data_IF_896051863209
#
_entry.id   IF_896051863209
#
_cell.length_a   1.000
_cell.length_b   1.000
_cell.length_c   1.000
_cell.angle_alpha   90.00
_cell.angle_beta   90.00
_cell.angle_gamma   90.00
#
_symmetry.space_group_name_H-M   'P 1'
#
loop_
_entity.id
_entity.type
_entity.pdbx_description
1 polymer ?
#
# COMPACT_ATOMS: atom_id res chain seq x y z
N UNK A 1 9.58 -7.41 -19.33
CA UNK A 1 9.41 -7.21 -18.19
C UNK A 1 10.41 -8.96 -17.97
N UNK A 2 11.56 -8.97 -16.74
CA UNK A 2 11.55 -10.25 -16.54
C UNK A 2 11.28 -10.54 -15.01
N UNK A 3 10.11 -11.31 -14.43
CA UNK A 3 10.29 -11.45 -13.12
C UNK A 3 10.82 -12.46 -12.51
N UNK A 4 11.61 -11.64 -11.53
CA UNK A 4 12.28 -13.03 -10.71
C UNK A 4 11.71 -12.77 -9.00
N UNK A 5 11.47 -13.97 -8.95
CA UNK A 5 10.89 -14.13 -7.39
C UNK A 5 11.40 -16.05 -6.98
N UNK A 6 11.20 -15.70 -5.46
CA UNK A 6 11.62 -17.41 -5.06
C UNK A 6 9.87 -18.29 -4.72
N UNK A 7 9.80 -19.09 -5.10
CA UNK A 7 8.96 -20.44 -5.42
C UNK A 7 8.85 -20.43 -3.42
N UNK A 8 9.50 -20.34 -2.86
CA UNK A 8 9.05 -20.48 -1.35
C UNK A 8 7.99 -19.52 -0.58
N UNK A 9 7.46 -18.27 -1.14
CA UNK A 9 6.78 -17.37 -1.15
C UNK A 9 5.36 -17.65 -1.71
N UNK A 10 4.36 -18.00 -0.62
CA UNK A 10 3.31 -18.43 -1.46
C UNK A 10 2.68 -17.64 -2.77
N UNK A 11 1.80 -18.09 -3.47
CA UNK A 11 1.83 -17.83 -4.87
C UNK A 11 0.58 -16.29 -4.83
N UNK A 12 -0.22 -16.43 -4.22
CA UNK A 12 -1.63 -15.93 -3.75
C UNK A 12 -0.65 -13.99 -4.00
N UNK A 13 -0.08 -14.41 -2.61
CA UNK A 13 0.77 -12.98 -2.13
C UNK A 13 1.52 -11.96 -3.40
N UNK A 14 2.14 -12.90 -4.24
CA UNK A 14 2.96 -12.33 -5.35
C UNK A 14 2.04 -11.94 -6.51
N UNK A 15 0.92 -12.88 -6.85
CA UNK A 15 -0.42 -12.30 -7.49
C UNK A 15 -1.31 -11.17 -6.87
N UNK A 16 -1.16 -11.08 -6.28
CA UNK A 16 -2.12 -9.86 -5.30
C UNK A 16 -0.87 -8.83 -5.56
N UNK A 17 0.28 -8.76 -4.78
CA UNK A 17 1.15 -7.51 -5.30
C UNK A 17 1.44 -7.11 -6.59
N UNK A 18 1.46 -7.84 -7.41
CA UNK A 18 1.52 -7.53 -8.86
C UNK A 18 0.14 -6.90 -9.67
N UNK A 19 -1.00 -7.43 -9.11
CA UNK A 19 -1.95 -6.88 -8.82
C UNK A 19 -2.48 -5.66 -8.65
N UNK A 20 -1.67 -5.07 -7.26
CA UNK A 20 -1.91 -3.64 -6.55
C UNK A 20 -0.48 -2.82 -7.89
N UNK A 21 0.31 -3.44 -7.70
CA UNK A 21 1.28 -2.74 -8.62
C UNK A 21 1.13 -2.32 -10.13
N UNK A 22 0.46 -2.91 -10.64
CA UNK A 22 -0.08 -2.47 -12.19
C UNK A 22 -1.41 -1.99 -12.22
N UNK A 23 -2.25 -2.63 -11.50
CA UNK A 23 -3.60 -2.72 -11.56
C UNK A 23 -4.50 -1.34 -10.83
N UNK A 24 -3.64 -0.60 -9.58
CA UNK A 24 -4.53 0.46 -9.05
C UNK A 24 -4.89 1.52 -9.69
N UNK A 25 -4.54 1.95 -10.95
CA UNK A 25 -5.47 3.16 -11.38
C UNK A 25 -6.76 2.47 -11.94
N UNK A 26 -6.90 1.40 -12.41
CA UNK A 26 -7.97 0.44 -13.05
C UNK A 26 -8.75 -0.01 -11.66
N UNK A 27 -8.27 -0.08 -10.57
CA UNK A 27 -8.49 -0.28 -8.89
C UNK A 27 -9.22 0.85 -8.88
N UNK A 28 -8.65 1.97 -8.81
CA UNK A 28 -8.95 3.44 -8.47
C UNK A 28 -10.14 3.98 -9.06
N UNK A 29 -10.25 3.98 -10.30
CA UNK A 29 -11.40 4.02 -11.44
C UNK A 29 -12.50 3.76 -11.70
N UNK A 30 -12.77 1.99 -11.07
CA UNK A 30 -14.03 1.32 -11.16
C UNK A 30 -14.18 1.84 -9.41
N UNK A 31 -13.37 2.19 -8.55
CA UNK A 31 -14.11 2.67 -6.97
C UNK A 31 -14.91 3.91 -7.22
N UNK A 32 -14.33 4.77 -8.13
CA UNK A 32 -14.49 6.09 -8.16
C UNK A 32 -15.78 6.20 -9.00
N UNK A 33 -15.81 5.01 -10.25
CA UNK A 33 -17.39 4.95 -10.79
C UNK A 33 -18.11 3.95 -9.76
N UNK A 34 -18.10 3.52 -9.22
CA UNK A 34 -19.10 2.80 -7.83
C UNK A 34 -19.67 3.84 -7.12
N UNK A 35 -18.60 4.81 -6.70
CA UNK A 35 -19.06 5.95 -5.50
C UNK A 35 -20.21 6.41 -6.57
N UNK A 36 -19.65 7.29 -7.51
CA UNK A 36 -20.41 7.88 -8.53
C UNK A 36 -22.06 7.39 -8.78
N UNK A 37 -21.62 6.14 -8.88
CA UNK A 37 -23.21 5.53 -9.31
C UNK A 37 -23.68 5.34 -8.02
N UNK A 38 -23.23 4.59 -7.13
CA UNK A 38 -24.42 4.87 -5.90
C UNK A 38 -24.37 5.91 -5.48
N UNK A 39 -23.85 6.94 -5.08
CA UNK A 39 -24.19 8.70 -5.18
C UNK A 39 -25.60 8.63 -5.63
N UNK A 40 -25.61 8.58 -7.29
CA UNK A 40 -26.41 9.08 -7.79
C UNK A 40 -27.91 8.09 -8.04
N UNK A 41 -27.29 6.76 -7.91
CA UNK A 41 -28.46 6.10 -7.62
C UNK A 41 -29.56 6.22 -6.01
N UNK A 42 -28.90 6.60 -5.32
CA UNK A 42 -29.51 7.45 -3.91
C UNK A 42 -30.23 8.54 -4.14
N UNK A 43 -29.52 9.69 -4.96
CA UNK A 43 -30.08 11.12 -5.63
C UNK A 43 -31.08 11.14 -6.48
N UNK A 44 -31.55 9.67 -7.13
CA UNK A 44 -32.50 9.64 -8.09
C UNK A 44 -33.47 8.83 -6.81
N UNK A 45 -33.42 8.60 -5.90
CA UNK A 45 -34.61 8.02 -4.97
C UNK A 45 -34.63 6.03 -5.68
N UNK A 46 -33.38 5.97 -6.12
CA UNK A 46 -33.53 4.47 -6.88
C UNK A 46 -33.02 3.38 -5.57
N UNK A 47 -32.31 4.17 -4.57
CA UNK A 47 -31.62 3.08 -3.52
C UNK A 47 -32.36 3.82 -2.11
N UNK A 48 -32.68 3.26 -1.69
CA UNK A 48 -33.56 3.75 -0.31
C UNK A 48 -32.72 4.33 1.06
N UNK A 49 -32.62 5.26 1.40
CA UNK A 49 -31.97 6.05 2.43
C UNK A 49 -32.44 5.05 3.91
N UNK A 50 -32.24 4.59 4.40
CA UNK A 50 -33.39 3.58 5.30
C UNK A 50 -32.72 3.89 6.58
N UNK A 51 -31.84 4.61 7.16
CA UNK A 51 -31.45 4.69 8.68
C UNK A 51 -31.55 6.51 8.38
N UNK A 52 -31.85 7.14 10.17
CA UNK A 52 -32.02 8.49 10.36
C UNK A 52 -30.85 8.58 11.32
N UNK A 53 -30.55 9.82 11.13
CA UNK A 53 -29.58 10.35 12.28
C UNK A 53 -29.72 11.88 12.42
N UNK A 54 -29.32 12.19 13.31
CA UNK A 54 -29.40 13.28 14.42
C UNK A 54 -27.87 14.42 13.49
N UNK A 55 -28.36 15.44 12.79
CA UNK A 55 -27.04 15.87 12.54
C UNK A 55 -26.61 17.53 13.12
N UNK A 56 -25.61 18.05 13.03
CA UNK A 56 -25.59 19.80 13.60
C UNK A 56 -24.56 19.87 12.62
N UNK A 57 -24.89 20.39 11.35
CA UNK A 57 -23.73 21.33 10.84
C UNK A 57 -23.98 22.68 10.16
N UNK A 58 -23.35 23.98 11.10
CA UNK A 58 -23.15 25.19 10.50
C UNK A 58 -25.09 25.79 10.60
N UNK A 59 -25.38 26.23 11.34
CA UNK A 59 -27.01 26.27 11.97
C UNK A 59 -27.49 25.27 11.19
N UNK A 60 -27.52 24.44 10.22
CA UNK A 60 -28.90 23.79 10.50
C UNK A 60 -28.67 22.12 11.53
N UNK A 61 -29.58 22.24 12.66
CA UNK A 61 -30.00 20.95 13.13
C UNK A 61 -31.13 20.24 12.78
N UNK A 62 -30.77 19.09 12.41
CA UNK A 62 -32.05 18.36 11.62
C UNK A 62 -31.62 16.80 11.68
N UNK A 63 -32.84 16.04 11.59
CA UNK A 63 -32.79 14.55 11.36
C UNK A 63 -32.02 14.31 9.65
N UNK A 64 -31.22 13.50 9.57
CA UNK A 64 -30.61 13.49 7.80
C UNK A 64 -31.17 11.92 7.60
N UNK A 65 -31.69 11.80 6.07
CA UNK A 65 -31.74 10.32 5.98
C UNK A 65 -30.15 9.92 5.76
N UNK A 66 -29.71 8.50 5.91
CA UNK A 66 -28.28 8.44 5.08
C UNK A 66 -28.80 6.22 5.16
N UNK A 67 -27.40 6.23 4.12
CA UNK A 67 -27.22 4.75 3.95
C UNK A 67 -25.84 4.53 4.08
N UNK A 68 -25.56 3.20 3.62
CA UNK A 68 -23.95 2.96 3.63
C UNK A 68 -23.94 1.79 1.97
N UNK A 69 -24.77 2.90 0.86
CA UNK A 69 -24.75 2.45 -0.59
C UNK A 69 -23.35 3.12 -1.18
N UNK A 70 -22.80 3.93 -0.88
CA UNK A 70 -21.61 4.79 -1.38
C UNK A 70 -20.77 3.70 -1.19
N UNK A 71 -20.65 3.43 0.52
CA UNK A 71 -19.43 2.72 0.99
C UNK A 71 -19.81 1.19 0.08
N UNK A 72 -20.98 0.52 -0.11
CA UNK A 72 -20.84 -1.22 -0.97
C UNK A 72 -20.65 -0.31 -2.22
N UNK A 73 -20.97 0.22 -3.11
CA UNK A 73 -21.00 0.22 -4.02
C UNK A 73 -19.25 0.73 -4.62
N UNK A 74 -18.39 1.52 -3.89
CA UNK A 74 -16.92 1.79 -3.49
C UNK A 74 -16.53 0.32 -3.38
N UNK A 75 -16.73 -0.61 -2.62
CA UNK A 75 -16.51 -1.19 -2.47
C UNK A 75 -16.10 -2.73 -4.01
N UNK A 76 -17.46 -2.86 -3.90
CA UNK A 76 -17.88 -3.52 -5.12
C UNK A 76 -17.02 -2.63 -6.79
N UNK A 77 -16.94 -1.92 -6.75
CA UNK A 77 -15.75 -0.84 -7.27
C UNK A 77 -14.31 -1.07 -7.40
N UNK A 78 -13.86 -1.55 -6.48
CA UNK A 78 -12.77 -1.92 -6.45
C UNK A 78 -12.44 -3.49 -6.77
N UNK A 79 -13.52 -4.44 -6.33
CA UNK A 79 -13.55 -5.42 -6.78
C UNK A 79 -13.37 -5.55 -8.06
N UNK A 80 -14.34 -5.13 -8.91
CA UNK A 80 -14.84 -5.18 -9.95
C UNK A 80 -13.32 -4.45 -11.29
N UNK A 81 -12.96 -2.94 -10.55
CA UNK A 81 -11.52 -2.85 -11.00
C UNK A 81 -10.08 -4.12 -10.69
N UNK A 82 -10.45 -5.14 -10.23
CA UNK A 82 -9.85 -5.98 -9.31
C UNK A 82 -9.83 -7.10 -10.57
N UNK A 83 -11.38 -7.17 -11.06
CA UNK A 83 -11.17 -8.51 -11.93
C UNK A 83 -11.34 -8.00 -13.63
N UNK A 84 -10.92 -6.55 -13.06
CA UNK A 84 -11.00 -5.87 -14.85
C UNK A 84 -9.76 -5.86 -15.37
N UNK A 85 -8.79 -5.72 -14.86
CA UNK A 85 -7.61 -5.10 -14.77
C UNK A 85 -7.00 -6.12 -15.39
N UNK A 86 -6.96 -6.97 -15.79
CA UNK A 86 -5.98 -8.22 -16.61
C UNK A 86 -6.67 -8.39 -17.84
N UNK A 87 -7.74 -8.46 -18.26
CA UNK A 87 -8.90 -7.99 -19.29
C UNK A 87 -8.54 -7.06 -19.81
N UNK A 88 -8.25 -5.42 -19.29
CA UNK A 88 -8.31 -3.97 -20.09
C UNK A 88 -6.75 -4.31 -21.22
N UNK A 89 -7.69 -3.74 -22.80
CA UNK A 89 -6.29 -3.69 -23.39
C UNK A 89 -5.48 -2.83 -23.64
N UNK A 90 -5.52 -1.68 -22.81
CA UNK A 90 -4.67 -0.51 -22.60
C UNK A 90 -3.61 -1.38 -21.46
N UNK A 91 -3.57 -2.13 -20.84
CA UNK A 91 -2.82 -2.82 -19.53
C UNK A 91 -1.71 -3.74 -20.55
N UNK A 92 -2.04 -3.99 -21.69
CA UNK A 92 -1.56 -5.31 -22.51
C UNK A 92 0.19 -4.74 -22.90
N UNK A 93 0.39 -3.54 -22.48
CA UNK A 93 1.48 -2.87 -23.14
C UNK A 93 3.03 -3.66 -22.87
N UNK A 94 2.43 -4.22 -21.03
CA UNK A 94 3.76 -4.75 -20.36
C UNK A 94 3.77 -7.05 -20.75
N UNK A 95 4.58 -7.17 -21.43
CA UNK A 95 4.90 -8.61 -21.79
C UNK A 95 5.42 -8.61 -20.39
N UNK A 96 5.46 -9.81 -19.77
CA UNK A 96 6.53 -10.49 -18.41
C UNK A 96 6.58 -11.75 -19.09
N UNK A 97 7.64 -12.57 -18.71
CA UNK A 97 8.56 -13.35 -19.07
C UNK A 97 8.93 -13.99 -17.19
N UNK A 98 8.16 -15.01 -16.87
CA UNK A 98 7.89 -15.49 -15.65
C UNK A 98 8.10 -17.14 -16.10
N UNK A 99 9.77 -17.72 -15.51
CA UNK A 99 10.03 -18.63 -15.17
C UNK A 99 8.59 -19.94 -15.09
N UNK A 100 8.27 -19.71 -14.35
CA UNK A 100 7.06 -21.29 -13.84
C UNK A 100 6.20 -21.22 -15.00
N UNK A 101 5.35 -19.79 -16.37
CA UNK A 101 4.41 -19.59 -16.06
C UNK A 101 5.16 -19.95 -17.91
N UNK A 102 6.29 -19.60 -18.41
CA UNK A 102 6.65 -20.17 -19.55
C UNK A 102 7.60 -20.85 -19.83
N UNK A 103 8.44 -21.56 -19.08
CA UNK A 103 8.92 -23.29 -19.19
C UNK A 103 7.83 -24.19 -19.05
N UNK A 104 8.40 -25.15 -20.01
CA UNK A 104 7.46 -26.48 -19.99
C UNK A 104 7.86 -26.81 -18.37
N UNK A 105 6.94 -26.46 -17.05
CA UNK A 105 7.22 -28.26 -16.02
C UNK A 105 6.96 -29.42 -15.73
N UNK A 106 6.45 -29.91 -17.41
CA UNK A 106 6.06 -31.34 -17.24
C UNK A 106 6.84 -32.23 -18.35
N UNK A 107 7.46 -31.45 -19.17
CA UNK A 107 8.12 -32.31 -20.38
C UNK A 107 9.84 -32.09 -19.62
N UNK A 108 10.49 -33.00 -19.22
CA UNK A 108 11.90 -32.44 -18.84
C UNK A 108 12.87 -31.84 -20.24
N UNK A 109 12.82 -32.23 -21.58
CA UNK A 109 13.95 -32.05 -22.07
C UNK A 109 13.32 -30.06 -23.01
N UNK A 110 11.95 -29.94 -23.06
CA UNK A 110 11.57 -28.70 -23.20
C UNK A 110 11.92 -27.61 -21.67
N UNK A 111 11.69 -28.36 -20.51
CA UNK A 111 12.19 -27.68 -18.95
C UNK A 111 13.67 -27.23 -19.31
N UNK A 112 14.43 -28.06 -19.55
CA UNK A 112 15.64 -28.09 -20.10
C UNK A 112 15.97 -27.10 -20.92
N UNK A 113 15.40 -27.15 -22.22
CA UNK A 113 15.72 -26.08 -23.01
C UNK A 113 15.28 -24.63 -22.29
N UNK A 114 13.95 -24.10 -22.02
CA UNK A 114 13.85 -23.54 -21.89
C UNK A 114 14.39 -22.49 -20.52
N UNK A 115 15.18 -23.71 -19.11
CA UNK A 115 16.08 -23.16 -18.48
C UNK A 115 17.15 -22.51 -19.40
N UNK A 116 17.68 -23.38 -20.26
CA UNK A 116 18.91 -22.88 -20.98
C UNK A 116 18.61 -21.45 -21.96
N UNK A 117 17.73 -21.57 -22.29
CA UNK A 117 17.02 -19.80 -22.69
C UNK A 117 16.69 -19.03 -22.01
N UNK A 118 16.93 -18.97 -20.48
CA UNK A 118 16.67 -17.93 -19.44
C UNK A 118 17.14 -16.53 -19.47
N UNK A 119 18.81 -16.97 -20.36
CA UNK A 119 19.65 -16.03 -20.31
C UNK A 119 19.36 -15.08 -21.49
N UNK A 120 18.87 -15.30 -22.57
CA UNK A 120 18.15 -14.54 -23.72
C UNK A 120 16.80 -14.01 -23.43
N UNK A 121 16.25 -14.30 -22.26
CA UNK A 121 15.01 -13.82 -22.31
C UNK A 121 15.48 -12.61 -21.27
N UNK A 122 16.61 -12.77 -20.29
CA UNK A 122 17.23 -11.50 -19.78
C UNK A 122 17.97 -10.56 -19.90
N UNK A 123 18.42 -10.98 -21.28
CA UNK A 123 19.04 -9.94 -22.30
C UNK A 123 17.90 -9.31 -23.33
N UNK A 124 16.80 -9.94 -23.51
CA UNK A 124 15.65 -9.13 -24.14
C UNK A 124 14.81 -8.52 -23.30
N UNK A 125 15.07 -8.65 -21.70
CA UNK A 125 14.22 -8.11 -21.23
C UNK A 125 14.59 -6.36 -20.69
N UNK A 126 13.43 -5.42 -20.88
CA UNK A 126 14.34 -3.98 -20.51
C UNK A 126 14.25 -3.83 -18.90
N UNK A 127 13.42 -4.27 -18.39
CA UNK A 127 13.38 -4.11 -16.55
C UNK A 127 13.48 -5.70 -16.41
N UNK A 128 14.50 -5.52 -14.90
CA UNK A 128 14.44 -7.00 -13.92
C UNK A 128 13.32 -6.59 -12.83
N UNK A 129 12.44 -7.45 -12.36
CA UNK A 129 11.34 -7.31 -11.44
C UNK A 129 11.76 -8.37 -9.92
N UNK A 130 12.24 -7.65 -9.03
CA UNK A 130 12.22 -8.56 -8.33
C UNK A 130 11.09 -8.84 -7.18
N UNK A 131 10.43 -9.55 -7.19
CA UNK A 131 9.51 -9.69 -5.90
C UNK A 131 10.03 -10.25 -4.61
N UNK A 132 10.57 -9.46 -3.99
CA UNK A 132 11.34 -9.50 -2.39
C UNK A 132 10.51 -10.19 -1.49
N UNK A 133 11.36 -11.34 -0.77
CA UNK A 133 10.97 -11.85 0.18
C UNK A 133 12.28 -12.28 0.68
N UNK A 134 12.11 -12.46 2.38
CA UNK A 134 13.66 -12.75 2.89
C UNK A 134 14.04 -14.29 2.35
N UNK A 135 13.71 -15.29 1.76
CA UNK A 135 14.50 -16.50 0.87
C UNK A 135 15.04 -16.35 -0.26
N UNK A 136 14.86 -15.12 -0.55
CA UNK A 136 15.27 -14.81 -1.97
C UNK A 136 16.76 -15.44 -2.64
N UNK A 137 17.46 -14.78 -1.44
CA UNK A 137 18.90 -14.89 -1.76
C UNK A 137 19.22 -16.31 -0.95
N UNK A 138 18.51 -16.94 -0.30
CA UNK A 138 19.14 -18.44 -0.29
C UNK A 138 18.72 -19.47 -1.50
N UNK A 139 18.22 -18.98 -2.64
CA UNK A 139 17.89 -19.93 -3.77
C UNK A 139 19.13 -19.30 -4.75
N UNK A 140 19.71 -20.41 -5.10
CA UNK A 140 20.80 -20.27 -6.40
C UNK A 140 20.50 -19.15 -7.33
N UNK A 141 19.19 -19.83 -8.13
CA UNK A 141 18.59 -19.53 -9.32
C UNK A 141 18.09 -17.78 -8.96
N UNK A 142 17.94 -17.45 -7.99
CA UNK A 142 17.43 -16.09 -7.87
C UNK A 142 18.53 -15.14 -7.55
N UNK A 143 19.15 -15.46 -7.02
CA UNK A 143 20.35 -14.58 -6.93
C UNK A 143 21.16 -15.04 -8.27
N UNK A 144 21.39 -15.60 -9.11
CA UNK A 144 22.20 -15.94 -10.12
C UNK A 144 21.23 -14.45 -11.15
N UNK A 145 19.61 -14.71 -11.10
CA UNK A 145 19.13 -14.00 -12.31
C UNK A 145 19.31 -12.61 -12.35
N UNK A 146 19.80 -11.93 -10.81
CA UNK A 146 19.93 -10.71 -10.66
C UNK A 146 21.06 -10.37 -11.45
N UNK A 147 22.12 -11.26 -10.73
CA UNK A 147 23.58 -11.24 -11.20
C UNK A 147 23.72 -10.91 -12.59
N UNK A 148 23.08 -11.91 -13.29
CA UNK A 148 23.04 -11.97 -14.70
C UNK A 148 22.24 -11.20 -15.15
N UNK A 149 21.35 -10.74 -14.97
CA UNK A 149 20.30 -9.61 -15.52
C UNK A 149 21.86 -7.79 -15.48
N UNK A 150 22.02 -7.73 -14.34
CA UNK A 150 22.99 -6.35 -14.46
C UNK A 150 24.32 -6.99 -15.25
N UNK A 151 24.87 -8.14 -15.60
CA UNK A 151 26.11 -8.31 -15.80
C UNK A 151 25.63 -8.24 -17.69
N UNK A 152 24.50 -9.15 -18.08
CA UNK A 152 23.84 -8.53 -19.32
C UNK A 152 23.52 -7.38 -19.73
N UNK A 153 22.53 -6.56 -18.92
CA UNK A 153 21.94 -5.44 -19.05
C UNK A 153 23.08 -4.17 -17.84
N UNK A 154 24.08 -3.68 -18.12
CA UNK A 154 24.72 -2.76 -17.26
C UNK A 154 23.81 -1.56 -16.90
N UNK A 155 22.80 -1.05 -17.71
CA UNK A 155 22.30 -0.13 -17.50
C UNK A 155 20.38 -0.29 -17.21
N UNK A 156 20.17 -1.49 -17.35
CA UNK A 156 19.14 -2.19 -17.22
C UNK A 156 18.44 -1.51 -16.38
N UNK A 157 17.50 -1.65 -16.01
CA UNK A 157 16.48 -1.69 -14.80
C UNK A 157 16.20 -2.82 -14.03
N UNK A 158 16.51 -2.72 -12.49
CA UNK A 158 16.02 -3.34 -11.46
C UNK A 158 15.49 -2.67 -10.85
N UNK A 159 14.36 -3.54 -10.21
CA UNK A 159 13.02 -3.20 -9.52
C UNK A 159 12.96 -3.79 -8.53
N UNK A 160 13.15 -3.49 -6.81
CA UNK A 160 12.93 -4.62 -5.88
C UNK A 160 11.52 -3.87 -5.08
N UNK A 161 10.94 -5.02 -5.96
CA UNK A 161 9.43 -4.92 -4.73
C UNK A 161 8.97 -5.82 -3.71
N UNK A 162 9.07 -5.29 -2.72
CA UNK A 162 8.52 -6.17 -1.13
C UNK A 162 7.06 -6.40 -1.22
N UNK A 163 6.91 -8.01 -1.23
CA UNK A 163 5.49 -8.42 -1.45
C UNK A 163 4.49 -7.78 -0.32
N UNK A 164 5.68 -7.60 0.86
CA UNK A 164 4.62 -7.22 2.05
C UNK A 164 4.02 -6.17 2.27
N UNK A 165 4.64 -5.30 1.46
CA UNK A 165 3.82 -3.70 1.07
C UNK A 165 2.48 -3.92 0.86
N UNK A 166 2.30 -4.40 -0.16
CA UNK A 166 0.93 -4.64 -1.05
C UNK A 166 -0.13 -5.77 0.00
N UNK A 167 0.60 -6.62 0.81
CA UNK A 167 -0.10 -7.12 2.06
C UNK A 167 -1.01 -6.58 3.19
N UNK A 168 -0.09 -5.26 2.94
CA UNK A 168 -0.22 -4.45 4.08
C UNK A 168 -0.91 -3.34 3.80
N UNK A 169 -1.22 -2.86 2.52
CA UNK A 169 -2.21 -2.32 2.15
C UNK A 169 -3.52 -2.48 1.76
N UNK A 170 -3.83 -4.18 1.24
CA UNK A 170 -4.92 -4.78 1.52
C UNK A 170 -5.44 -4.46 2.70
N UNK A 171 -4.66 -5.60 3.68
CA UNK A 171 -5.05 -5.41 5.44
C UNK A 171 -5.47 -3.76 5.77
N UNK A 172 -5.11 -3.41 5.39
CA UNK A 172 -5.63 -1.72 6.39
C UNK A 172 -6.83 -1.18 5.21
N UNK A 173 -6.97 -1.53 3.92
CA UNK A 173 -8.49 -1.08 3.57
C UNK A 173 -9.52 -2.20 4.18
N UNK A 174 -8.96 -3.53 4.20
CA UNK A 174 -10.75 -4.39 4.54
C UNK A 174 -10.57 -3.60 5.96
N UNK A 175 -9.43 -3.81 6.79
CA UNK A 175 -9.94 -3.05 7.92
C UNK A 175 -10.32 -1.77 8.06
N UNK A 176 -9.77 -0.87 7.69
CA UNK A 176 -10.74 0.63 7.20
C UNK A 176 -12.15 0.54 6.87
N UNK A 177 -12.60 -0.28 5.56
CA UNK A 177 -13.21 -0.68 5.32
C UNK A 177 -14.57 -0.89 6.50
N UNK A 178 -14.07 -2.34 7.37
CA UNK A 178 -15.12 -2.83 8.15
C UNK A 178 -15.69 -1.80 9.26
N UNK A 179 -14.47 -0.63 9.68
CA UNK A 179 -14.44 0.20 10.71
C UNK A 179 -15.44 1.27 9.89
N UNK A 180 -15.42 1.57 8.86
CA UNK A 180 -16.54 2.56 8.58
C UNK A 180 -17.73 2.18 8.36
N UNK A 181 -18.02 0.73 8.18
CA UNK A 181 -19.37 0.08 7.87
C UNK A 181 -19.72 0.11 9.72
N UNK A 182 -18.97 -0.03 10.18
CA UNK A 182 -19.26 0.04 12.28
C UNK A 182 -19.49 1.07 12.57
N UNK A 183 -18.95 2.42 11.98
CA UNK A 183 -18.76 3.63 12.64
C UNK A 183 -20.40 4.13 12.13
N UNK A 184 -20.68 3.58 10.51
CA UNK A 184 -21.71 4.41 10.22
C UNK A 184 -23.01 3.47 10.75
N UNK A 185 -23.29 2.69 11.14
CA UNK A 185 -23.87 1.33 12.29
C UNK A 185 -23.87 1.75 13.37
N UNK A 186 -23.14 3.00 13.93
CA UNK A 186 -22.62 2.77 15.58
C UNK A 186 -23.26 4.47 15.33
N UNK A 187 -23.45 4.80 14.57
CA UNK A 187 -23.94 6.75 14.30
C UNK A 187 -25.81 6.77 14.38
N UNK A 188 -26.11 5.24 13.86
CA UNK A 188 -27.78 4.83 13.38
C UNK A 188 -28.59 5.57 15.00
N UNK A 189 -29.87 6.00 14.80
CA UNK A 189 -30.22 6.02 15.43
C UNK A 189 -30.98 8.19 16.07
N UNK A 190 -31.89 8.34 16.55
CA UNK A 190 -32.69 9.42 17.02
C UNK A 190 -31.41 10.51 17.73
N UNK A 191 -30.46 10.01 18.23
CA UNK A 191 -29.78 10.77 19.29
C UNK A 191 -28.14 10.70 18.36
N UNK A 192 -28.24 10.33 17.03
CA UNK A 192 -26.83 10.42 16.20
C UNK A 192 -26.26 9.22 16.41
N UNK A 193 -27.15 8.08 17.53
CA UNK A 193 -25.82 6.77 17.63
C UNK A 193 -25.99 7.03 19.36
N UNK A 194 -25.39 5.42 20.42
CA UNK A 194 -24.91 5.52 21.00
C UNK A 194 -23.72 6.10 21.43
N UNK A 195 -23.49 7.35 22.11
CA UNK A 195 -22.22 7.89 22.73
C UNK A 195 -20.74 6.50 22.95
N UNK A 196 -21.32 5.76 23.43
CA UNK A 196 -20.15 4.96 24.02
C UNK A 196 -20.29 3.80 23.03
N UNK A 197 -20.91 3.58 21.97
CA UNK A 197 -20.55 2.84 20.77
C UNK A 197 -19.99 3.25 19.95
N UNK A 198 -20.25 4.91 19.65
CA UNK A 198 -19.17 5.56 18.51
C UNK A 198 -17.81 5.39 19.16
N UNK A 199 -17.58 5.65 20.86
CA UNK A 199 -16.43 5.94 21.25
C UNK A 199 -15.63 4.45 21.20
N UNK A 200 -15.93 3.63 21.41
CA UNK A 200 -15.40 1.55 21.12
C UNK A 200 -15.11 2.01 19.68
N UNK A 201 -16.31 2.12 18.54
CA UNK A 201 -15.83 2.33 17.00
C UNK A 201 -14.40 2.64 16.90
N UNK A 202 -14.71 3.94 17.44
CA UNK A 202 -13.66 5.02 16.95
C UNK A 202 -11.94 4.46 17.80
N UNK A 203 -12.09 4.47 19.08
CA UNK A 203 -10.72 3.79 20.27
C UNK A 203 -10.80 2.05 19.14
N UNK A 204 -11.61 1.34 18.54
CA UNK A 204 -11.37 -0.01 18.31
C UNK A 204 -10.38 0.06 16.96
N UNK A 205 -10.91 1.18 16.36
CA UNK A 205 -10.53 1.37 14.86
C UNK A 205 -8.91 1.81 15.41
N UNK A 206 -8.44 3.21 15.85
CA UNK A 206 -7.13 3.25 16.42
C UNK A 206 -6.44 2.11 16.97
N UNK A 207 -6.97 1.25 17.99
CA UNK A 207 -6.25 0.39 18.52
C UNK A 207 -6.18 -1.04 18.07
N UNK A 208 -6.34 -0.83 16.93
CA UNK A 208 -6.20 -1.94 15.84
C UNK A 208 -4.90 -1.89 14.30
N UNK A 209 -5.61 -0.89 13.96
CA UNK A 209 -4.85 -0.13 12.73
C UNK A 209 -3.81 0.12 12.65
N UNK A 210 -3.45 0.94 14.05
CA UNK A 210 -1.81 1.85 14.78
C UNK A 210 -1.50 0.58 14.78
N UNK A 211 -1.01 -0.57 15.42
CA UNK A 211 -0.58 -1.28 16.17
C UNK A 211 -0.12 -2.63 14.74
N UNK A 212 -1.48 -2.79 13.72
CA UNK A 212 -1.18 -3.45 12.53
C UNK A 212 -0.33 -2.85 11.41
N UNK A 213 -0.65 -1.33 11.51
CA UNK A 213 0.45 -0.65 10.49
C UNK A 213 1.57 -0.58 11.33
N UNK A 214 2.19 -0.36 12.30
CA UNK A 214 3.39 -0.26 12.90
C UNK A 214 4.09 -1.95 12.99
N UNK A 215 2.92 -2.88 13.19
CA UNK A 215 3.76 -4.28 13.08
C UNK A 215 4.28 -4.67 11.75
N UNK A 216 3.31 -3.80 10.54
CA UNK A 216 3.98 -3.97 8.98
C UNK A 216 5.05 -3.07 8.97
N UNK A 217 5.54 -2.30 9.13
CA UNK A 217 6.40 -1.48 8.85
C UNK A 217 7.76 -2.13 9.70
N UNK A 218 7.47 -2.54 11.06
CA UNK A 218 8.73 -3.28 11.93
C UNK A 218 8.99 -5.16 11.00
N UNK A 219 8.15 -5.32 9.86
CA UNK A 219 8.23 -6.87 9.54
C UNK A 219 8.86 -6.32 8.52
N UNK A 220 8.53 -5.09 7.70
CA UNK A 220 9.26 -4.96 6.62
C UNK A 220 10.73 -3.73 6.73
N UNK A 221 11.06 -3.35 7.95
CA UNK A 221 12.12 -3.30 8.69
C UNK A 221 13.30 -4.51 9.09
N UNK A 222 12.88 -5.49 9.34
CA UNK A 222 13.35 -6.59 9.98
C UNK A 222 13.35 -7.41 8.54
N UNK A 223 12.32 -7.59 7.23
CA UNK A 223 13.34 -7.79 6.17
C UNK A 223 14.07 -7.25 5.64
N UNK A 224 14.27 -5.97 5.63
CA UNK A 224 15.10 -5.10 5.00
C UNK A 224 16.63 -4.91 5.76
N UNK A 225 16.98 -5.45 6.97
CA UNK A 225 17.77 -5.45 7.89
C UNK A 225 18.16 -7.38 7.86
N UNK A 226 17.65 -8.49 7.75
CA UNK A 226 17.56 -9.30 6.94
C UNK A 226 18.21 -9.42 5.64
N UNK A 227 17.93 -8.68 5.02
CA UNK A 227 18.37 -8.71 3.44
C UNK A 227 19.71 -8.49 3.39
N UNK A 228 19.98 -6.83 4.09
CA UNK A 228 21.75 -6.66 4.53
C UNK A 228 22.68 -7.67 5.29
N UNK A 229 21.96 -8.17 6.04
CA UNK A 229 22.93 -9.30 6.57
C UNK A 229 23.14 -10.27 5.80
N UNK A 230 22.20 -10.65 5.13
CA UNK A 230 22.02 -12.01 4.01
C UNK A 230 23.38 -11.21 2.85
N UNK A 231 23.06 -10.23 2.63
CA UNK A 231 24.34 -10.05 1.48
C UNK A 231 25.60 -10.09 2.18
N UNK A 232 25.62 -9.14 3.49
CA UNK A 232 26.77 -8.97 3.85
C UNK A 232 27.34 -10.63 4.43
N UNK A 233 26.80 -11.43 4.20
CA UNK A 233 27.03 -12.80 4.71
C UNK A 233 27.33 -13.72 4.07
N UNK A 234 26.87 -13.26 2.58
CA UNK A 234 26.65 -13.99 1.32
C UNK A 234 27.69 -15.10 1.00
N UNK A 235 27.74 -16.25 0.56
CA UNK A 235 28.24 -17.16 0.28
C UNK A 235 27.36 -17.98 -0.53
N UNK A 236 27.86 -18.27 -2.15
CA UNK A 236 27.20 -19.03 -3.18
C UNK A 236 27.26 -20.37 -2.93
N UNK A 237 28.05 -20.85 -2.10
CA UNK A 237 28.18 -22.34 -2.04
C UNK A 237 27.37 -22.84 -1.17
N UNK A 238 26.52 -22.23 -0.30
CA UNK A 238 25.78 -22.37 1.01
C UNK A 238 24.44 -22.28 0.08
N UNK A 239 23.75 -21.77 -1.24
CA UNK A 239 22.73 -21.29 -1.44
C UNK A 239 22.45 -22.80 -2.04
N UNK A 240 20.95 -22.63 -1.65
CA UNK A 240 20.38 -24.26 -1.83
C UNK A 240 20.28 -24.01 -3.70
N UNK A 241 19.99 -25.33 -3.96
CA UNK A 241 19.43 -25.56 -5.61
C UNK A 241 19.08 -26.81 -5.57
N UNK A 242 17.90 -26.88 -6.41
CA UNK A 242 16.91 -28.24 -6.50
C UNK A 242 17.32 -29.46 -6.56
N UNK A 243 18.47 -29.12 -7.75
CA UNK A 243 19.39 -29.52 -8.88
C UNK A 243 20.70 -29.85 -8.68
N UNK A 244 21.85 -30.45 -8.38
CA UNK A 244 22.84 -30.74 -8.68
C UNK A 244 23.43 -30.48 -9.85
N UNK A 245 22.59 -30.97 -10.79
CA UNK A 245 23.06 -30.19 -12.34
C UNK A 245 22.94 -29.13 -12.53
N UNK A 246 22.03 -28.29 -12.04
CA UNK A 246 22.05 -27.03 -12.44
C UNK A 246 23.11 -26.24 -11.68
N UNK A 247 23.21 -26.72 -9.93
CA UNK A 247 24.03 -26.50 -9.25
C UNK A 247 25.52 -26.02 -10.39
N UNK A 248 26.28 -26.91 -10.74
CA UNK A 248 27.16 -27.31 -11.29
C UNK A 248 27.02 -26.59 -12.61
N UNK A 249 25.84 -26.24 -13.57
CA UNK A 249 25.91 -25.28 -14.63
C UNK A 249 26.00 -23.95 -14.32
N UNK A 250 24.98 -24.00 -13.22
CA UNK A 250 25.17 -22.30 -12.79
C UNK A 250 26.61 -21.97 -12.00
N UNK A 251 27.38 -22.55 -11.33
CA UNK A 251 28.59 -22.40 -10.38
C UNK A 251 29.27 -22.34 -11.72
N UNK A 252 29.40 -23.27 -12.69
CA UNK A 252 30.39 -22.88 -14.09
C UNK A 252 29.96 -21.68 -14.87
N UNK A 253 28.74 -21.58 -15.15
CA UNK A 253 28.55 -20.21 -15.67
C UNK A 253 29.31 -18.59 -14.37
N UNK A 254 28.94 -18.62 -13.06
CA UNK A 254 29.71 -17.99 -12.17
C UNK A 254 31.37 -17.83 -12.77
N UNK A 255 31.60 -18.98 -12.47
CA UNK A 255 33.11 -19.01 -12.72
C UNK A 255 33.50 -18.16 -14.24
N UNK A 256 32.90 -18.68 -15.10
CA UNK A 256 33.14 -18.14 -16.84
C UNK A 256 33.12 -16.05 -16.72
N UNK A 257 31.97 -16.00 -15.37
CA UNK A 257 31.14 -13.93 -15.56
C UNK A 257 32.30 -13.68 -14.93
N UNK A 258 32.92 -14.15 -13.73
CA UNK A 258 33.02 -13.71 -12.25
C UNK A 258 34.99 -14.21 -12.41
N UNK A 259 35.32 -15.36 -12.86
CA UNK A 259 36.44 -15.86 -12.40
C UNK A 259 36.43 -16.99 -11.53
N UNK A 260 35.65 -16.75 -10.56
CA UNK A 260 35.29 -17.78 -9.49
C UNK A 260 34.60 -17.66 -8.61
N UNK A 261 34.06 -18.53 -8.20
CA UNK A 261 32.76 -18.42 -6.82
C UNK A 261 32.84 -17.79 -5.75
N UNK A 262 34.21 -17.82 -5.23
CA UNK A 262 34.76 -16.56 -4.55
C UNK A 262 34.25 -15.37 -4.84
N UNK A 263 35.28 -14.94 -6.22
CA UNK A 263 34.83 -13.17 -6.41
C UNK A 263 33.62 -12.82 -6.65
N UNK A 264 32.20 -14.01 -6.98
CA UNK A 264 31.22 -13.75 -7.34
C UNK A 264 31.09 -13.38 -6.02
N UNK A 265 31.06 -14.80 -4.61
CA UNK A 265 30.35 -14.07 -3.31
C UNK A 265 30.88 -12.52 -3.02
N UNK A 266 32.33 -12.70 -3.26
CA UNK A 266 33.03 -11.16 -2.88
C UNK A 266 32.09 -9.79 -3.71
N UNK A 267 32.06 -9.99 -4.99
CA UNK A 267 31.04 -9.27 -5.26
C UNK A 267 29.48 -9.04 -4.78
N UNK A 268 29.05 -10.00 -4.95
CA UNK A 268 27.46 -10.06 -4.34
C UNK A 268 27.86 -9.36 -2.81
N UNK A 269 28.59 -9.75 -1.90
CA UNK A 269 29.02 -8.83 -0.40
C UNK A 269 29.28 -7.69 -1.03
N UNK A 270 30.09 -7.11 -1.81
CA UNK A 270 30.59 -5.69 -1.92
C UNK A 270 29.89 -5.25 -2.98
N UNK A 271 29.86 -4.37 -4.05
CA UNK A 271 29.31 -3.50 -5.15
C UNK A 271 27.99 -4.13 -4.97
N UNK A 272 27.62 -5.06 -5.33
CA UNK A 272 26.38 -5.08 -5.54
C UNK A 272 25.14 -5.01 -4.50
N UNK A 273 25.56 -5.55 -3.34
CA UNK A 273 25.18 -5.18 -1.79
C UNK A 273 24.87 -3.45 -1.69
N UNK A 274 25.91 -3.10 -1.94
CA UNK A 274 25.42 -1.51 -2.25
C UNK A 274 24.51 -0.90 -2.94
N UNK A 275 24.60 -1.24 -4.81
CA UNK A 275 23.66 -1.56 -5.43
C UNK A 275 21.86 -1.68 -5.08
N UNK A 276 22.40 -3.18 -4.61
CA UNK A 276 20.99 -3.39 -4.53
C UNK A 276 20.17 -2.45 -2.74
N UNK A 277 21.02 -1.63 -1.77
CA UNK A 277 20.30 -1.25 -0.70
C UNK A 277 20.44 -0.15 -1.56
N UNK A 278 20.86 0.76 -2.16
CA UNK A 278 20.22 1.63 -2.46
C UNK A 278 18.92 1.79 -3.55
N UNK A 279 18.53 1.01 -4.00
CA UNK A 279 17.64 0.61 -5.13
C UNK A 279 16.38 0.65 -3.83
N UNK A 280 17.08 -0.40 -3.20
CA UNK A 280 15.57 -0.71 -1.70
C UNK A 280 15.52 0.62 -1.22
N UNK A 281 17.11 1.39 -0.22
CA UNK A 281 16.42 2.92 -0.34
C UNK A 281 15.49 3.95 -1.16
N UNK A 282 15.76 4.05 -2.74
CA UNK A 282 15.10 5.28 -3.35
C UNK A 282 13.79 4.05 -3.97
N UNK A 283 13.67 2.82 -3.62
CA UNK A 283 12.03 2.06 -3.59
C UNK A 283 11.75 2.43 -2.60
N UNK A 284 12.20 2.89 -1.60
CA UNK A 284 11.80 2.18 -0.11
C UNK A 284 10.65 3.37 0.65
N UNK A 285 10.04 4.25 -0.44
CA UNK A 285 9.21 5.02 -0.50
C UNK A 285 7.77 4.44 -0.85
N UNK A 286 6.93 3.72 0.14
CA UNK A 286 5.84 2.79 0.01
C UNK A 286 4.94 4.02 -1.12
N UNK A 287 4.82 3.24 -2.07
CA UNK A 287 3.99 4.09 -3.36
C UNK A 287 2.90 4.65 -2.55
N UNK A 288 2.46 5.80 -3.14
CA UNK A 288 1.57 6.78 -2.88
C UNK A 288 0.57 6.32 -2.88
N UNK A 289 0.05 5.14 -3.73
CA UNK A 289 -1.45 4.79 -4.37
C UNK A 289 -1.53 3.65 -2.48
N UNK A 290 -0.38 3.24 -2.32
CA UNK A 290 -0.76 2.35 -1.25
C UNK A 290 -0.96 3.25 0.19
N UNK A 291 -0.88 4.51 0.01
CA UNK A 291 -1.71 5.73 0.94
C UNK A 291 -2.69 5.51 0.51
N UNK A 292 -3.48 5.84 -0.59
CA UNK A 292 -4.38 6.55 -1.04
C UNK A 292 -5.57 5.46 -0.69
N UNK A 293 -5.27 4.37 -1.62
CA UNK A 293 -6.05 2.91 -1.59
C UNK A 293 -6.84 3.01 -0.57
N UNK A 294 -5.96 2.57 0.73
CA UNK A 294 -7.03 2.19 1.93
C UNK A 294 -7.60 3.71 2.57
N UNK A 295 -7.61 4.69 1.94
CA UNK A 295 -8.44 5.85 2.32
C UNK A 295 -9.66 5.84 1.54
N UNK A 296 -9.92 5.13 0.43
CA UNK A 296 -11.49 4.96 -0.05
C UNK A 296 -12.80 4.67 0.63
N UNK A 297 -12.62 3.98 1.91
CA UNK A 297 -13.69 3.96 2.75
C UNK A 297 -13.93 5.01 3.46
N UNK A 298 -12.93 5.73 4.03
CA UNK A 298 -13.18 7.19 4.54
C UNK A 298 -13.84 7.94 3.65
N UNK A 299 -13.37 8.39 2.60
CA UNK A 299 -14.00 9.40 1.37
C UNK A 299 -15.27 8.81 0.96
N UNK A 300 -15.39 7.21 0.93
CA UNK A 300 -17.07 7.08 1.09
C UNK A 300 -18.07 7.29 2.09
N UNK A 301 -17.60 7.38 3.38
CA UNK A 301 -18.23 7.72 4.47
C UNK A 301 -18.72 8.89 4.31
N UNK A 302 -17.46 9.73 4.28
CA UNK A 302 -17.93 11.22 4.02
C UNK A 302 -18.69 11.91 3.10
N UNK A 303 -18.86 10.77 2.37
CA UNK A 303 -19.77 11.04 1.04
C UNK A 303 -21.47 10.71 1.21
N UNK A 304 -21.11 10.05 1.96
CA UNK A 304 -22.63 9.43 2.54
C UNK A 304 -23.16 10.76 3.34
N UNK A 305 -22.37 11.38 4.27
CA UNK A 305 -22.73 12.54 5.14
C UNK A 305 -23.11 13.59 3.73
N UNK A 306 -22.37 13.89 2.64
CA UNK A 306 -22.61 14.90 1.83
C UNK A 306 -24.50 14.73 1.47
N UNK A 307 -24.09 13.17 0.63
CA UNK A 307 -25.12 12.80 0.00
C UNK A 307 -26.55 13.29 1.62
N UNK A 308 -26.58 13.25 2.42
CA UNK A 308 -27.27 12.50 3.52
C UNK A 308 -28.16 14.58 3.86
N UNK A 309 -27.19 15.14 4.04
CA UNK A 309 -27.41 16.34 3.97
C UNK A 309 -28.33 16.83 2.89
N UNK A 310 -27.76 16.87 1.80
CA UNK A 310 -28.45 17.23 0.59
C UNK A 310 -29.76 16.68 0.49
N UNK A 311 -30.40 15.14 0.54
CA UNK A 311 -31.70 14.68 0.34
C UNK A 311 -32.22 14.81 1.74
N UNK A 312 -31.70 15.41 2.95
CA UNK A 312 -32.34 15.91 4.01
C UNK A 312 -32.58 17.92 3.65
N UNK A 313 -32.46 18.29 2.42
CA UNK A 313 -32.95 19.72 1.95
C UNK A 313 -32.21 20.80 2.88
N UNK A 314 -30.56 20.71 3.94
CA UNK A 314 -29.74 21.27 4.12
C UNK A 314 -29.30 22.50 3.05
N UNK A 315 -29.26 23.64 3.63
CA UNK A 315 -28.73 24.86 3.21
C UNK A 315 -27.77 24.43 2.17
N UNK A 316 -26.89 25.36 0.96
CA UNK A 316 -25.84 25.00 0.41
C UNK A 316 -24.40 25.12 1.29
N UNK A 317 -24.44 25.66 1.97
CA UNK A 317 -23.34 26.50 3.33
C UNK A 317 -22.78 25.30 3.67
N UNK A 318 -23.93 24.96 4.91
CA UNK A 318 -23.71 23.33 5.64
C UNK A 318 -23.11 22.22 4.70
N UNK A 319 -23.89 21.75 3.22
CA UNK A 319 -23.07 21.08 2.65
C UNK A 319 -21.53 21.05 2.01
N UNK A 320 -21.49 22.57 1.75
CA UNK A 320 -19.66 22.71 1.42
C UNK A 320 -18.92 22.60 2.56
N UNK A 321 -19.33 23.19 3.70
CA UNK A 321 -18.81 23.25 5.05
C UNK A 321 -18.44 21.16 5.33
N UNK A 322 -19.25 20.58 4.96
CA UNK A 322 -19.18 19.14 4.91
C UNK A 322 -18.06 18.20 4.15
N UNK A 323 -19.00 18.98 2.94
CA UNK A 323 -17.52 18.51 1.58
C UNK A 323 -16.13 18.55 1.72
N UNK A 324 -15.80 19.97 1.88
CA UNK A 324 -14.35 20.59 2.13
C UNK A 324 -13.62 20.25 3.42
N UNK A 325 -14.26 20.11 4.57
CA UNK A 325 -13.92 19.86 5.69
C UNK A 325 -13.97 18.11 6.05
N UNK A 326 -14.51 17.50 5.74
CA UNK A 326 -14.50 15.74 5.35
C UNK A 326 -13.77 15.51 4.53
N UNK A 327 -14.27 15.24 3.37
CA UNK A 327 -14.16 14.99 1.83
C UNK A 327 -12.32 15.56 1.31
N UNK A 328 -12.37 16.91 1.28
CA UNK A 328 -11.26 17.38 1.24
C UNK A 328 -10.24 17.27 1.94
N UNK A 329 -10.30 18.32 3.19
CA UNK A 329 -9.16 18.22 4.00
C UNK A 329 -8.83 16.74 4.56
N UNK A 330 -9.48 16.44 5.69
CA UNK A 330 -9.75 15.11 6.55
C UNK A 330 -9.45 14.21 6.04
N UNK A 331 -9.97 13.25 4.48
CA UNK A 331 -9.20 12.31 3.93
C UNK A 331 -8.73 12.39 2.91
N UNK A 332 -8.21 13.55 1.93
CA UNK A 332 -7.81 13.47 0.66
C UNK A 332 -6.51 14.21 1.09
N UNK A 333 -6.25 14.80 2.36
CA UNK A 333 -4.92 15.73 2.59
C UNK A 333 -4.33 15.76 3.95
N UNK A 334 -5.13 15.20 4.94
CA UNK A 334 -5.18 15.57 6.25
C UNK A 334 -4.34 13.94 6.50
N UNK A 335 -5.16 12.83 6.59
CA UNK A 335 -5.02 11.62 6.92
C UNK A 335 -3.74 10.99 6.01
N UNK A 336 -3.40 10.58 4.90
CA UNK A 336 -2.67 10.35 4.09
C UNK A 336 -1.18 11.25 4.25
N UNK A 337 -1.32 12.70 4.75
CA UNK A 337 0.00 13.73 5.36
C UNK A 337 0.57 12.85 6.81
N UNK A 338 -0.83 12.36 7.10
CA UNK A 338 -0.40 12.12 8.79
C UNK A 338 0.31 10.13 8.69
N UNK A 339 -0.33 9.69 7.88
CA UNK A 339 0.33 8.24 6.84
C UNK A 339 1.82 8.49 6.57
N UNK A 340 2.17 9.52 5.48
CA UNK A 340 3.25 9.78 4.86
C UNK A 340 4.57 10.01 6.62
N UNK A 341 3.76 11.16 7.07
CA UNK A 341 4.48 11.36 8.12
C UNK A 341 4.86 10.27 9.07
N UNK A 342 4.03 9.59 9.43
CA UNK A 342 3.53 7.95 10.53
C UNK A 342 4.78 6.91 9.73
N UNK A 343 4.83 6.69 8.49
CA UNK A 343 5.82 6.04 8.05
C UNK A 343 7.06 6.49 7.83
N UNK A 344 7.43 7.95 7.86
CA UNK A 344 8.93 8.94 8.09
C UNK A 344 9.41 8.15 9.29
N UNK A 345 8.87 8.68 10.07
CA UNK A 345 8.80 8.49 11.72
C UNK A 345 9.32 7.02 12.52
N UNK A 346 8.52 6.16 11.69
CA UNK A 346 8.62 4.54 12.14
C UNK A 346 9.78 4.55 11.60
N UNK A 347 10.33 4.90 10.38
CA UNK A 347 11.72 4.31 10.02
C UNK A 347 12.54 4.83 10.40
N UNK A 348 12.08 6.46 11.07
CA UNK A 348 13.37 6.93 11.59
C UNK A 348 13.92 6.29 13.17
N UNK A 349 12.49 6.22 14.07
CA UNK A 349 12.77 5.99 15.30
C UNK A 349 13.54 4.46 14.99
N UNK A 350 12.90 3.27 14.23
CA UNK A 350 13.47 2.40 14.00
C UNK A 350 15.14 2.47 13.79
N UNK A 351 15.45 2.98 13.19
CA UNK A 351 16.52 3.66 12.95
C UNK A 351 18.10 3.85 13.97
N UNK A 352 17.48 5.01 14.79
CA UNK A 352 18.01 5.08 16.26
C UNK A 352 17.42 4.46 17.50
N UNK A 353 17.10 3.49 17.12
CA UNK A 353 16.57 2.09 18.45
C UNK A 353 17.97 1.63 18.30
N UNK A 354 18.74 1.22 17.46
CA UNK A 354 20.02 0.71 17.28
C UNK A 354 20.73 0.42 18.02
N UNK A 355 21.04 2.23 18.97
CA UNK A 355 21.72 1.95 20.20
C UNK A 355 21.55 2.20 21.92
N UNK A 356 20.61 1.92 22.63
CA UNK A 356 20.30 2.21 23.88
C UNK A 356 19.07 2.01 23.97
N UNK A 357 17.66 2.17 23.55
CA UNK A 357 16.33 2.36 24.10
C UNK A 357 15.66 1.17 23.64
N UNK A 358 14.60 0.60 24.38
CA UNK A 358 14.18 -0.67 24.17
C UNK A 358 12.70 0.28 23.08
N UNK A 359 13.27 -0.39 21.80
CA UNK A 359 12.42 0.03 20.69
C UNK A 359 10.83 0.13 20.43
N UNK A 360 10.52 -0.78 22.06
CA UNK A 360 9.22 -0.62 22.16
C UNK A 360 8.42 0.72 22.41
N UNK A 361 9.51 1.62 23.09
CA UNK A 361 8.92 2.63 23.90
C UNK A 361 8.76 4.02 22.81
N UNK A 362 9.95 3.99 21.96
CA UNK A 362 9.62 4.61 20.36
C UNK A 362 8.65 4.70 19.89
N UNK A 363 8.35 2.94 19.54
CA UNK A 363 6.91 2.52 18.56
C UNK A 363 6.15 3.33 19.46
N UNK A 364 5.32 3.01 20.58
CA UNK A 364 4.59 3.40 21.33
C UNK A 364 4.37 5.20 21.20
N UNK A 365 5.36 5.73 21.58
CA UNK A 365 5.76 7.21 21.39
C UNK A 365 5.09 7.72 19.62
N UNK A 366 5.56 6.88 19.38
CA UNK A 366 5.13 7.41 17.65
C UNK A 366 3.89 7.30 17.63
N UNK A 367 3.24 5.70 17.79
CA UNK A 367 2.05 5.47 18.10
C UNK A 367 0.79 6.37 18.09
N UNK A 368 0.78 6.84 20.09
CA UNK A 368 0.33 7.94 20.28
C UNK A 368 0.38 9.29 19.84
N UNK A 369 1.07 9.90 19.15
CA UNK A 369 1.34 11.13 18.51
C UNK A 369 0.68 10.62 16.91
N UNK A 370 0.83 9.19 16.31
CA UNK A 370 -0.06 9.13 15.45
C UNK A 370 -2.30 9.72 15.59
N UNK A 371 -1.96 8.45 17.13
CA UNK A 371 -3.60 8.29 17.63
C UNK A 371 -3.96 9.81 17.79
N UNK A 372 -3.23 10.95 18.66
CA UNK A 372 -3.41 12.22 18.85
C UNK A 372 -3.70 12.92 17.82
N UNK A 373 -2.57 12.78 16.60
CA UNK A 373 -2.66 13.73 15.14
C UNK A 373 -4.23 13.37 14.36
N UNK A 374 -4.49 11.84 14.39
CA UNK A 374 -5.64 11.63 13.51
C UNK A 374 -7.52 12.14 14.37
N UNK A 375 -6.77 12.16 15.82
CA UNK A 375 -7.94 12.62 16.47
C UNK A 375 -8.24 14.35 16.45
N UNK A 376 -7.19 14.88 16.43
CA UNK A 376 -6.87 16.07 16.38
C UNK A 376 -7.32 16.49 15.26
N UNK A 377 -6.91 15.94 13.86
CA UNK A 377 -7.65 16.11 12.21
C UNK A 377 -9.06 15.97 12.51
N UNK A 378 -10.20 14.52 12.76
CA UNK A 378 -11.25 14.53 12.93
C UNK A 378 -11.62 15.69 13.74
N UNK A 379 -11.44 15.56 15.43
CA UNK A 379 -12.09 16.70 15.77
C UNK A 379 -12.22 18.24 14.96
N UNK A 380 -11.18 18.41 14.55
CA UNK A 380 -10.77 20.16 14.31
C UNK A 380 -11.99 20.20 12.78
N UNK A 381 -12.03 18.97 12.18
CA UNK A 381 -13.17 19.20 10.76
C UNK A 381 -14.37 19.22 11.09
N UNK A 382 -14.48 17.69 12.60
CA UNK A 382 -16.07 18.73 13.23
C UNK A 382 -16.75 19.85 13.48
N UNK A 383 -15.32 20.40 14.16
CA UNK A 383 -16.21 21.50 15.13
C UNK A 383 -15.57 22.96 14.04
N UNK A 384 -15.20 22.45 12.99
CA UNK A 384 -15.17 23.83 12.22
C UNK A 384 -16.40 23.70 11.09
N UNK A 385 -16.53 22.38 10.51
CA UNK A 385 -17.75 22.02 9.84
C UNK A 385 -19.12 22.92 10.47
N UNK A 386 -19.13 22.67 11.80
CA UNK A 386 -20.26 23.39 12.71
C UNK A 386 -20.25 24.73 13.28
N UNK A 387 -18.84 25.61 12.64
CA UNK A 387 -19.11 26.85 13.26
C UNK A 387 -19.28 27.63 11.91
N UNK A 388 -18.42 27.91 10.65
CA UNK A 388 -18.30 28.22 9.76
C UNK A 388 -17.85 28.10 8.35
N UNK A 389 -17.85 28.66 7.44
CA UNK A 389 -17.73 28.09 6.08
C UNK A 389 -16.27 28.53 6.12
N UNK A 390 -16.40 30.01 6.42
CA UNK A 390 -14.90 30.42 5.95
C UNK A 390 -13.40 30.02 7.11
N UNK A 391 -13.94 29.33 8.67
CA UNK A 391 -13.14 28.39 9.41
C UNK A 391 -12.95 27.49 8.43
N UNK A 392 -13.89 26.67 7.71
CA UNK A 392 -13.35 25.93 7.26
C UNK A 392 -12.60 25.79 6.08
N UNK A 393 -12.69 26.98 5.32
CA UNK A 393 -11.51 27.03 3.79
C UNK A 393 -10.12 27.60 4.79
N UNK A 394 -10.51 28.75 5.85
CA UNK A 394 -8.97 28.34 6.71
C UNK A 394 -8.39 27.13 6.98
N UNK A 395 -8.97 26.14 7.43
CA UNK A 395 -8.14 24.89 8.07
C UNK A 395 -8.18 23.86 6.52
N UNK A 396 -8.97 24.53 5.53
CA UNK A 396 -8.39 23.55 4.31
C UNK A 396 -7.01 24.32 3.66
N UNK A 397 -6.84 25.38 4.19
CA UNK A 397 -5.76 26.18 3.41
C UNK A 397 -4.36 25.76 4.33
N UNK A 398 -4.61 25.58 5.74
CA UNK A 398 -4.04 24.87 6.54
C UNK A 398 -3.25 23.60 6.85
N UNK A 399 -4.19 22.58 6.20
CA UNK A 399 -4.15 21.13 5.70
C UNK A 399 -3.27 20.58 4.58
N UNK A 400 -3.74 22.07 3.34
CA UNK A 400 -2.72 22.07 2.44
C UNK A 400 -1.61 22.23 2.51
N UNK A 401 -0.90 23.20 3.12
CA UNK A 401 0.21 23.73 3.90
C UNK A 401 0.66 22.28 4.51
N UNK A 402 0.29 21.78 5.56
CA UNK A 402 1.02 20.96 6.40
C UNK A 402 0.73 19.51 5.42
N UNK A 403 -0.16 18.94 4.68
CA UNK A 403 0.38 18.20 3.61
C UNK A 403 1.74 18.35 2.72
N UNK A 404 1.49 19.46 2.40
CA UNK A 404 2.26 20.13 1.16
C UNK A 404 4.18 20.12 1.67
N UNK A 405 4.11 20.58 3.25
CA UNK A 405 5.33 20.65 3.77
C UNK A 405 5.86 18.71 4.68
N UNK A 406 4.43 18.21 5.04
CA UNK A 406 5.03 16.43 5.17
C UNK A 406 5.31 15.76 3.79
N UNK A 407 4.49 16.08 2.92
CA UNK A 407 4.62 15.53 1.89
C UNK A 407 6.54 15.61 1.42
N UNK A 408 6.73 17.02 1.18
CA UNK A 408 8.00 17.60 0.91
C UNK A 408 9.14 16.71 1.41
N UNK A 409 9.10 17.09 3.48
CA UNK A 409 9.88 17.18 3.77
C UNK A 409 10.09 15.15 3.97
N UNK A 410 9.16 14.91 4.61
CA UNK A 410 8.76 13.34 4.69
C UNK A 410 9.14 11.72 4.16
N UNK A 411 8.63 12.58 2.75
CA UNK A 411 8.84 11.75 1.41
C UNK A 411 10.36 12.03 0.73
N UNK A 412 10.34 12.65 0.72
CA UNK A 412 11.62 12.80 -0.24
C UNK A 412 12.91 13.00 1.19
N UNK A 413 13.08 12.62 2.37
CA UNK A 413 14.35 12.48 3.56
C UNK A 413 14.71 11.48 3.05
N UNK A 414 15.96 11.60 2.53
CA UNK A 414 17.13 10.15 2.13
C UNK A 414 17.47 9.79 3.24
#
# INVERSE_FOLDING_TARGET
MFLSHTWNTQGGWKFLSLFLQFGWPTILCCWAFGVILGFALCMLNILPLFELCHHTALGFTGVIPSSCWIQIFGLLGILLGCLLFPHLPFCKKDKCFQDFACINQTDETKMAEGIMSISAFLVASKELRVLWSPPLLSRLWCVFEIAAYRKLNPTGKIVIAPVDNEKSACMLLLWWQISCLAYWKARAGPEGGNPTALLVVGASFFLVLIPAAGHALWQSQKSSNQLRSDLANFDVTQVSCSCDFDRECIHGAITAWYGSLEAFSAHMRGPFSQEVLELMRMSGTIASQYIYLPMTPGVCLSLDKVLALVKAGAPAQPVLSVFFSHVVSLNLLYFPAVAVFWIWAAKRGLWLGSRRLPSALEISMILVLCIISALAGTYSAVILSANSLESTLLWNCLVVVFAGLVWHFCWHAK
#
